data_IF_557710800362
#
_entry.id   IF_557710800362
#
_cell.length_a   1.000
_cell.length_b   1.000
_cell.length_c   1.000
_cell.angle_alpha   90.00
_cell.angle_beta   90.00
_cell.angle_gamma   90.00
#
_symmetry.space_group_name_H-M   'P 1'
#
loop_
_entity.id
_entity.type
_entity.pdbx_description
1 polymer ?
#
# COMPACT_ATOMS: atom_id res chain seq x y z
N UNK A 1 13.28 -11.59 1.55
CA UNK A 1 12.19 -11.18 0.37
C UNK A 1 12.11 -9.86 0.98
N UNK A 2 11.99 -8.94 -0.15
CA UNK A 2 11.69 -7.63 -0.27
C UNK A 2 9.83 -7.13 -0.72
N UNK A 3 9.33 -8.56 -0.99
CA UNK A 3 7.70 -8.66 -1.48
C UNK A 3 6.99 -7.72 -0.32
N UNK A 4 6.35 -6.76 -1.16
CA UNK A 4 4.62 -6.05 -0.85
C UNK A 4 3.65 -7.37 -0.82
N UNK A 5 3.08 -7.09 0.28
CA UNK A 5 2.06 -8.18 0.24
C UNK A 5 1.05 -7.71 0.85
N UNK A 6 -0.55 -7.88 0.41
CA UNK A 6 -1.69 -7.57 0.55
C UNK A 6 -2.44 -8.51 1.27
N UNK A 7 -2.94 -8.65 2.23
CA UNK A 7 -3.90 -9.69 2.46
C UNK A 7 -5.88 -8.89 2.98
N UNK A 8 -6.37 -9.50 2.64
CA UNK A 8 -7.88 -8.92 2.84
C UNK A 8 -8.52 -9.87 3.77
N UNK A 9 -9.24 -9.25 4.81
CA UNK A 9 -9.73 -10.57 5.54
C UNK A 9 -11.21 -10.96 4.63
N UNK A 10 -11.66 -12.34 4.69
CA UNK A 10 -12.92 -12.88 4.01
C UNK A 10 -14.36 -12.48 5.03
N UNK A 11 -13.94 -12.32 6.46
CA UNK A 11 -14.91 -12.46 7.31
C UNK A 11 -15.26 -10.40 7.57
N UNK A 12 -14.40 -9.81 7.59
CA UNK A 12 -14.31 -8.41 7.80
C UNK A 12 -14.51 -7.63 5.95
N UNK A 13 -13.79 -8.05 5.29
CA UNK A 13 -13.04 -7.41 4.29
C UNK A 13 -12.09 -5.94 4.97
N UNK A 14 -11.16 -6.36 6.28
CA UNK A 14 -10.07 -5.59 6.43
C UNK A 14 -8.95 -5.53 5.68
N UNK A 15 -8.58 -4.84 5.63
CA UNK A 15 -6.75 -4.67 4.32
C UNK A 15 -5.61 -4.68 5.71
N UNK A 16 -4.73 -5.61 4.79
CA UNK A 16 -3.85 -5.50 5.96
C UNK A 16 -2.33 -5.53 5.24
N UNK A 17 -1.34 -4.90 5.26
CA UNK A 17 0.02 -5.07 4.23
C UNK A 17 1.37 -5.72 4.80
N UNK A 18 2.48 -6.50 4.55
CA UNK A 18 3.32 -6.89 5.39
C UNK A 18 4.61 -6.88 4.46
N UNK A 19 5.46 -5.80 4.38
CA UNK A 19 6.95 -5.85 3.58
C UNK A 19 7.76 -5.44 4.89
N UNK A 20 8.94 -5.47 4.39
CA UNK A 20 10.21 -4.82 5.52
C UNK A 20 9.86 -5.83 6.77
N UNK A 21 9.75 -7.08 6.58
CA UNK A 21 8.92 -8.01 7.55
C UNK A 21 8.10 -7.34 9.19
N UNK A 22 7.01 -6.51 8.67
CA UNK A 22 6.74 -5.71 9.72
C UNK A 22 4.70 -6.04 8.68
N UNK A 23 4.06 -6.50 9.88
CA UNK A 23 2.33 -6.26 9.68
C UNK A 23 2.42 -5.08 9.88
N UNK A 24 1.02 -4.38 9.04
CA UNK A 24 0.17 -3.37 9.19
C UNK A 24 -1.08 -4.02 9.52
N UNK A 25 -1.94 -3.71 10.16
CA UNK A 25 -3.57 -4.45 10.19
C UNK A 25 -4.36 -3.38 9.77
N UNK A 26 -5.76 -3.75 9.68
CA UNK A 26 -6.81 -2.76 9.51
C UNK A 26 -6.39 -1.32 9.36
N UNK A 27 -5.83 -1.48 7.89
CA UNK A 27 -5.09 -0.05 7.17
C UNK A 27 -6.76 0.31 6.85
N UNK A 28 -6.58 1.55 5.96
CA UNK A 28 -7.48 2.51 6.06
C UNK A 28 -7.24 2.55 4.47
N UNK A 29 -8.34 2.21 3.11
CA UNK A 29 -8.29 2.48 1.99
C UNK A 29 -7.04 3.54 1.39
N UNK A 30 -7.28 4.34 1.66
CA UNK A 30 -6.41 5.62 1.01
C UNK A 30 -4.49 5.58 1.87
N UNK A 31 -4.56 4.76 2.97
CA UNK A 31 -3.47 4.45 3.47
C UNK A 31 -2.64 3.28 2.52
N UNK A 32 -3.36 2.23 2.15
CA UNK A 32 -3.66 0.99 1.17
C UNK A 32 -3.16 1.45 -0.03
N UNK A 33 -3.49 2.61 -0.85
CA UNK A 33 -3.51 3.03 -2.00
C UNK A 33 -1.81 3.85 -2.00
N UNK A 34 -1.69 4.61 -1.04
CA UNK A 34 -0.15 5.73 -0.58
C UNK A 34 0.92 4.75 -0.41
N UNK A 35 0.73 3.21 0.18
CA UNK A 35 2.28 2.14 -0.03
C UNK A 35 1.80 1.13 -0.97
N UNK A 36 0.90 1.04 -1.81
CA UNK A 36 0.69 0.30 -2.42
C UNK A 36 1.61 1.33 -3.77
N UNK A 37 1.05 2.53 -4.29
CA UNK A 37 1.96 2.94 -4.82
C UNK A 37 3.68 3.65 -4.58
N UNK A 38 3.71 3.82 -3.45
CA UNK A 38 5.18 3.83 -3.15
C UNK A 38 6.25 2.86 -3.05
N UNK A 39 5.34 1.30 -2.68
CA UNK A 39 6.61 0.11 -2.72
C UNK A 39 6.50 -0.55 -4.34
N UNK A 40 5.42 -0.41 -5.32
CA UNK A 40 5.19 -0.60 -6.08
C UNK A 40 5.81 -0.31 -7.96
N UNK A 41 5.77 1.24 -7.69
CA UNK A 41 6.37 2.06 -8.56
C UNK A 41 7.45 3.08 -7.93
N UNK A 42 7.75 3.06 -7.14
CA UNK A 42 8.84 3.79 -6.34
C UNK A 42 9.21 5.05 -6.26
N UNK A 43 10.28 5.84 -6.58
CA UNK A 43 10.09 7.20 -6.59
C UNK A 43 9.36 7.94 -7.79
N UNK A 44 9.55 7.38 -8.67
CA UNK A 44 9.53 7.53 -10.46
C UNK A 44 8.41 8.11 -10.11
N UNK A 45 7.29 7.57 -9.12
CA UNK A 45 5.96 8.63 -9.93
C UNK A 45 5.85 10.28 -8.65
N UNK A 46 6.74 10.75 -9.56
CA UNK A 46 7.12 12.37 -9.68
C UNK A 46 5.39 12.52 -9.96
N UNK A 47 4.35 13.03 -9.20
CA UNK A 47 2.76 13.61 -9.89
C UNK A 47 3.30 14.36 -11.04
N UNK A 48 2.81 13.98 -11.97
CA UNK A 48 3.16 14.68 -13.46
C UNK A 48 1.88 15.71 -12.88
N UNK A 49 2.20 16.69 -13.28
CA UNK A 49 1.83 18.27 -12.57
C UNK A 49 -0.10 18.11 -12.75
N UNK A 50 -0.93 18.29 -12.00
CA UNK A 50 -1.90 19.09 -12.18
C UNK A 50 -1.23 20.45 -12.17
N UNK A 51 -0.82 21.51 -13.16
CA UNK A 51 -0.45 22.49 -13.15
C UNK A 51 -2.09 23.17 -13.21
N UNK A 52 -2.59 24.04 -12.38
CA UNK A 52 -3.70 24.91 -12.69
C UNK A 52 -3.34 25.97 -13.40
#
# INVERSE_FOLDING_TARGET
SDAFTVVVSEETGDISVTFDGKLRRDISKDVFEELLAEHWFGEHFQKKGVNS
#
